data_IF_628642911819
#
_entry.id   IF_628642911819
#
_cell.length_a   1.000
_cell.length_b   1.000
_cell.length_c   1.000
_cell.angle_alpha   90.00
_cell.angle_beta   90.00
_cell.angle_gamma   90.00
#
_symmetry.space_group_name_H-M   'P 1'
#
loop_
_entity.id
_entity.type
_entity.pdbx_description
1 polymer ?
#
# COMPACT_ATOMS: atom_id res chain seq x y z
N UNK A 1 -19.20 -8.40 -9.25
CA UNK A 1 -19.61 -6.91 -7.84
C UNK A 1 -18.78 -5.82 -7.88
N UNK A 2 -18.94 -4.51 -7.60
CA UNK A 2 -18.29 -2.97 -7.39
C UNK A 2 -17.54 -3.54 -6.50
N UNK A 3 -16.64 -2.59 -6.48
CA UNK A 3 -15.68 -2.33 -4.89
C UNK A 3 -16.12 -0.83 -4.24
N UNK A 4 -16.52 -1.40 -3.19
CA UNK A 4 -16.99 0.02 -1.56
C UNK A 4 -16.85 1.12 -1.90
N UNK A 5 -15.36 1.83 -2.55
CA UNK A 5 -14.64 2.70 -3.25
C UNK A 5 -15.46 3.31 -4.26
N UNK A 6 -15.42 2.07 -4.88
CA UNK A 6 -16.12 2.70 -6.75
C UNK A 6 -16.62 4.10 -6.69
N UNK A 7 -17.38 4.27 -5.75
CA UNK A 7 -19.25 4.82 -5.99
C UNK A 7 -18.62 6.46 -5.77
N UNK A 8 -17.48 6.23 -4.06
CA UNK A 8 -17.29 7.77 -4.69
C UNK A 8 -15.57 7.96 -4.06
N UNK A 9 -14.71 7.40 -5.00
CA UNK A 9 -13.70 8.01 -5.35
C UNK A 9 -13.25 8.06 -6.58
N UNK A 10 -14.13 6.89 -7.59
CA UNK A 10 -13.29 6.61 -8.68
C UNK A 10 -13.56 8.06 -9.91
N UNK A 11 -14.56 8.93 -9.46
CA UNK A 11 -15.27 9.94 -10.34
C UNK A 11 -13.86 11.44 -9.98
N UNK A 12 -13.34 11.17 -8.81
CA UNK A 12 -12.31 11.98 -7.76
C UNK A 12 -10.99 12.07 -8.46
N UNK A 13 -10.93 10.38 -8.93
CA UNK A 13 -9.42 10.10 -9.53
C UNK A 13 -8.90 11.02 -10.70
N UNK A 14 -7.99 11.39 -11.28
CA UNK A 14 -7.34 11.83 -12.02
C UNK A 14 -7.55 10.41 -13.37
N UNK A 15 -7.43 11.72 -14.56
CA UNK A 15 -8.04 11.27 -15.86
C UNK A 15 -6.96 9.82 -16.15
N UNK A 16 -5.91 9.78 -16.25
CA UNK A 16 -4.87 9.14 -16.54
C UNK A 16 -5.17 7.54 -15.19
N UNK A 17 -5.49 8.14 -14.70
CA UNK A 17 -5.92 6.71 -12.92
C UNK A 17 -7.60 5.84 -13.20
N UNK A 18 -8.42 6.63 -13.75
CA UNK A 18 -9.53 6.45 -14.04
C UNK A 18 -9.65 6.01 -15.38
N UNK A 19 -8.62 6.15 -16.74
CA UNK A 19 -8.74 5.05 -17.52
C UNK A 19 -7.64 3.73 -17.73
N UNK A 20 -6.62 3.90 -16.33
CA UNK A 20 -5.71 2.82 -16.30
C UNK A 20 -6.95 1.78 -15.55
N UNK A 21 -7.62 2.37 -14.28
CA UNK A 21 -8.43 1.51 -13.22
C UNK A 21 -9.36 0.37 -14.59
N UNK A 22 -10.23 1.62 -15.49
CA UNK A 22 -10.98 0.87 -16.71
C UNK A 22 -10.30 0.26 -17.42
N UNK A 23 -9.36 -0.06 -17.96
CA UNK A 23 -8.30 -0.43 -18.76
C UNK A 23 -7.99 -1.70 -18.24
N UNK A 24 -7.83 -1.94 -16.89
CA UNK A 24 -7.27 -2.95 -16.17
C UNK A 24 -8.63 -4.13 -16.57
N UNK A 25 -8.66 -5.37 -16.69
CA UNK A 25 -9.31 -6.39 -16.30
C UNK A 25 -9.63 -6.56 -14.98
N UNK A 26 -11.01 -6.13 -14.47
CA UNK A 26 -11.80 -6.64 -13.31
C UNK A 26 -11.09 -7.78 -12.27
N UNK A 27 -10.83 -9.04 -12.61
CA UNK A 27 -10.38 -10.13 -12.19
C UNK A 27 -9.14 -9.95 -11.42
N UNK A 28 -8.58 -8.81 -12.37
CA UNK A 28 -6.81 -8.42 -11.76
C UNK A 28 -6.59 -7.63 -10.70
N UNK A 29 -7.81 -6.63 -10.61
CA UNK A 29 -7.66 -5.88 -9.23
C UNK A 29 -8.62 -6.18 -8.00
N UNK A 30 -7.90 -5.63 -6.84
CA UNK A 30 -8.75 -5.88 -5.90
C UNK A 30 -8.79 -5.01 -5.18
N UNK A 31 -9.32 -4.78 -4.45
CA UNK A 31 -9.41 -3.42 -3.28
C UNK A 31 -8.69 -3.48 -1.84
N UNK A 32 -7.89 -2.96 -1.24
CA UNK A 32 -7.36 -3.07 0.31
C UNK A 32 -8.52 -2.05 0.88
N UNK A 33 -9.18 -2.46 1.76
CA UNK A 33 -9.65 -2.17 2.55
C UNK A 33 -10.00 -2.43 3.98
N UNK A 34 -10.05 -1.74 4.74
CA UNK A 34 -10.32 -2.10 6.59
C UNK A 34 -8.77 -2.71 7.25
N UNK A 35 -7.60 -1.99 6.63
CA UNK A 35 -6.60 -2.24 7.13
C UNK A 35 -6.42 -1.92 8.51
N UNK A 36 -6.39 -2.56 9.44
CA UNK A 36 -6.63 -2.41 10.86
C UNK A 36 -5.44 -2.85 12.03
N UNK A 37 -5.07 -2.72 12.80
CA UNK A 37 -4.26 -3.41 13.85
C UNK A 37 -4.74 -3.69 15.37
N UNK A 38 -5.08 -4.74 16.01
CA UNK A 38 -5.74 -4.55 17.42
C UNK A 38 -5.30 -3.56 18.21
N UNK A 39 -5.33 -2.95 19.20
CA UNK A 39 -4.70 -2.19 20.15
C UNK A 39 -3.76 -2.83 20.92
N UNK A 40 -4.00 -4.47 21.44
CA UNK A 40 -3.07 -4.65 21.94
C UNK A 40 -1.93 -5.09 21.49
N UNK A 41 -1.92 -5.56 20.17
CA UNK A 41 -0.67 -6.05 19.23
C UNK A 41 0.02 -4.31 19.18
N UNK A 42 -0.82 -3.28 19.06
CA UNK A 42 -0.33 -2.08 18.71
C UNK A 42 1.00 -1.54 20.22
N UNK A 43 -0.17 -1.96 21.50
CA UNK A 43 0.33 -1.60 22.56
C UNK A 43 2.28 -2.69 22.58
N UNK A 44 1.86 -3.98 22.80
CA UNK A 44 2.99 -4.37 22.44
C UNK A 44 4.46 -3.64 21.63
N UNK A 45 3.76 -3.20 20.65
CA UNK A 45 3.94 -2.41 19.21
C UNK A 45 4.66 -1.05 19.77
N UNK A 46 4.08 -0.56 20.60
CA UNK A 46 5.11 0.96 21.29
C UNK A 46 3.94 2.07 20.11
N UNK A 47 2.67 1.21 19.03
CA UNK A 47 2.12 1.84 18.20
C UNK A 47 0.30 2.57 18.32
N UNK A 48 0.44 2.86 19.74
CA UNK A 48 -1.03 2.56 19.88
C UNK A 48 -2.06 3.94 19.14
N UNK A 49 -1.10 4.80 18.98
CA UNK A 49 -1.61 6.07 18.41
C UNK A 49 -2.74 6.48 17.12
N UNK A 50 -2.92 5.57 16.49
CA UNK A 50 -3.72 5.71 15.50
C UNK A 50 -4.78 4.32 15.17
N UNK A 51 -5.64 3.93 14.34
CA UNK A 51 -6.09 2.77 14.30
C UNK A 51 -5.60 1.85 13.40
N UNK A 52 -4.64 2.28 12.51
CA UNK A 52 -3.90 1.16 11.12
C UNK A 52 -2.46 0.99 12.07
N UNK A 53 -1.66 1.40 13.58
CA UNK A 53 -0.76 1.31 14.34
C UNK A 53 0.08 2.40 14.06
N UNK A 54 -0.39 2.94 12.98
CA UNK A 54 0.95 4.27 12.08
C UNK A 54 1.18 5.17 13.26
N UNK A 55 2.49 5.58 13.50
CA UNK A 55 2.93 6.63 13.81
C UNK A 55 3.66 7.22 13.35
N UNK A 56 3.62 8.87 13.21
CA UNK A 56 5.14 9.34 12.24
C UNK A 56 6.28 9.05 12.49
N UNK A 57 6.57 8.18 14.12
CA UNK A 57 7.87 8.19 14.92
C UNK A 57 7.64 6.55 15.74
N UNK A 58 7.51 5.57 14.68
CA UNK A 58 7.77 4.06 14.97
C UNK A 58 8.90 3.99 15.36
N UNK A 59 9.65 4.27 16.18
CA UNK A 59 11.03 4.31 16.87
C UNK A 59 11.27 3.41 18.01
N UNK A 60 11.14 1.54 17.36
CA UNK A 60 11.81 0.64 18.03
C UNK A 60 13.27 1.04 18.45
N UNK A 61 14.11 1.38 19.29
CA UNK A 61 14.95 1.12 19.48
C UNK A 61 14.78 -0.24 20.26
N UNK A 62 15.53 -1.32 19.38
CA UNK A 62 15.81 -2.30 20.19
C UNK A 62 17.54 -1.67 20.76
N UNK A 63 17.50 -1.60 22.07
CA UNK A 63 18.39 -1.51 22.83
C UNK A 63 19.68 -2.20 22.75
N UNK A 64 19.10 -3.23 21.61
CA UNK A 64 21.04 -4.39 21.71
C UNK A 64 21.97 -3.67 20.54
N UNK A 65 21.25 -3.05 19.57
CA UNK A 65 21.72 -3.50 18.29
C UNK A 65 21.28 -2.13 17.37
N UNK A 66 20.91 -0.58 17.62
CA UNK A 66 21.28 0.53 17.02
C UNK A 66 20.46 0.15 15.58
N UNK A 67 19.40 -0.46 15.39
CA UNK A 67 18.89 -0.81 14.10
C UNK A 67 17.58 0.29 14.38
N UNK A 68 17.09 1.12 12.98
CA UNK A 68 15.72 1.62 12.96
C UNK A 68 14.62 0.70 13.09
N UNK A 69 13.77 0.73 13.86
CA UNK A 69 12.28 0.26 14.42
C UNK A 69 11.65 0.24 12.46
N UNK A 70 11.04 -1.17 12.13
CA UNK A 70 10.13 -0.82 11.17
C UNK A 70 8.70 -1.79 12.40
N UNK A 71 7.46 -1.01 11.76
CA UNK A 71 6.18 -1.72 12.24
C UNK A 71 6.48 -2.80 11.61
N UNK A 72 6.60 -3.68 12.04
CA UNK A 72 6.61 -5.40 11.57
C UNK A 72 5.16 -6.23 11.27
N UNK A 73 3.85 -5.24 12.45
CA UNK A 73 2.68 -6.07 12.00
C UNK A 73 2.29 -5.39 10.80
N UNK A 74 2.26 -3.98 10.68
CA UNK A 74 1.43 -3.41 9.18
C UNK A 74 2.33 -4.23 7.90
N UNK A 75 3.92 -4.11 7.78
CA UNK A 75 4.56 -4.95 7.17
C UNK A 75 4.09 -6.49 6.32
N UNK A 76 3.62 -6.88 7.83
CA UNK A 76 3.19 -8.29 7.58
C UNK A 76 1.93 -8.29 6.84
N UNK A 77 1.08 -7.76 7.62
CA UNK A 77 -0.26 -7.96 7.14
C UNK A 77 -0.12 -7.31 5.85
N UNK A 78 0.96 -6.59 4.92
CA UNK A 78 1.30 -5.93 3.54
C UNK A 78 1.81 -7.13 2.70
N UNK A 79 2.85 -7.74 3.61
CA UNK A 79 3.13 -9.38 2.72
C UNK A 79 1.92 -10.14 2.57
N UNK A 80 0.84 -10.20 3.43
CA UNK A 80 -0.24 -11.22 3.89
C UNK A 80 -0.89 -11.02 2.29
N UNK A 81 -1.28 -9.39 2.16
CA UNK A 81 -2.09 -8.76 0.91
C UNK A 81 -1.18 -9.24 -0.22
N UNK A 82 0.15 -9.27 -0.42
CA UNK A 82 0.91 -9.20 -1.76
C UNK A 82 0.98 -11.00 -2.05
N UNK A 83 1.01 -11.64 -1.04
CA UNK A 83 0.66 -13.24 -1.22
C UNK A 83 -0.96 -13.90 -1.87
N UNK A 84 -1.63 -12.96 -1.27
CA UNK A 84 -3.19 -13.43 -1.87
C UNK A 84 -2.67 -13.04 -3.30
N UNK A 85 -2.51 -11.96 -3.40
CA UNK A 85 -2.36 -10.83 -5.08
C UNK A 85 -1.82 -11.72 -5.74
N UNK A 86 -0.51 -12.60 -5.23
CA UNK A 86 0.25 -13.39 -6.12
C UNK A 86 -1.29 -14.83 -6.55
N UNK A 87 -1.00 -15.35 -5.38
CA UNK A 87 -1.97 -16.52 -5.44
C UNK A 87 -3.46 -16.09 -6.42
N UNK A 88 -4.18 -15.53 -6.41
CA UNK A 88 -5.22 -14.92 -7.05
C UNK A 88 -4.80 -14.04 -8.40
N UNK A 89 -4.00 -14.08 -8.66
CA UNK A 89 -3.31 -13.52 -10.36
C UNK A 89 -3.93 -12.23 -10.08
N UNK A 90 -3.96 -11.17 -8.90
CA UNK A 90 -4.34 -9.67 -9.21
C UNK A 90 -2.90 -9.09 -9.41
N UNK A 91 -2.92 -7.77 -10.04
CA UNK A 91 -2.03 -6.84 -10.75
C UNK A 91 -1.58 -5.64 -9.73
N UNK A 92 -3.74 -5.08 -9.94
CA UNK A 92 -3.86 -4.25 -8.88
C UNK A 92 -4.23 -3.79 -7.98
N UNK A 93 -3.74 -2.95 -7.40
CA UNK A 93 -4.67 -2.17 -5.86
C UNK A 93 -5.29 -0.74 -5.94
N UNK A 94 -6.31 -1.01 -5.58
CA UNK A 94 -6.94 0.12 -4.94
C UNK A 94 -7.33 0.37 -3.69
N UNK A 95 -7.32 1.79 -3.75
CA UNK A 95 -7.59 1.94 -2.07
C UNK A 95 -8.17 3.25 -1.47
N UNK A 96 -9.32 3.04 -0.32
CA UNK A 96 -9.07 4.67 0.11
C UNK A 96 -8.85 4.86 1.21
N UNK A 97 -7.48 5.47 1.18
CA UNK A 97 -6.27 4.94 2.44
C UNK A 97 -6.56 6.52 3.27
N UNK A 98 -6.15 6.62 4.68
CA UNK A 98 -5.90 7.78 5.42
C UNK A 98 -4.49 8.52 4.77
N UNK A 99 -3.97 9.57 4.80
CA UNK A 99 -2.91 9.87 4.31
C UNK A 99 -1.58 9.66 5.52
N UNK A 100 -2.18 9.49 6.77
CA UNK A 100 -0.96 9.27 7.43
C UNK A 100 -0.21 7.46 6.93
N UNK A 101 -1.12 6.78 6.96
CA UNK A 101 -0.97 5.29 6.50
C UNK A 101 0.01 5.63 4.75
N UNK A 102 -0.81 6.14 3.70
CA UNK A 102 0.50 6.14 3.03
C UNK A 102 1.77 7.04 3.07
N UNK A 103 1.94 7.66 3.56
CA UNK A 103 3.32 8.94 4.34
C UNK A 103 3.82 7.46 5.44
N UNK A 104 3.20 6.99 5.48
CA UNK A 104 4.04 5.66 6.46
C UNK A 104 4.49 4.47 5.33
N UNK A 105 4.10 4.33 4.46
CA UNK A 105 3.93 3.22 3.02
C UNK A 105 4.77 3.91 2.48
N UNK A 106 4.97 4.86 2.40
CA UNK A 106 6.20 5.54 1.43
C UNK A 106 7.41 5.33 2.54
N UNK A 107 7.57 5.35 3.76
CA UNK A 107 9.20 5.35 3.81
C UNK A 107 9.70 3.64 4.03
N UNK A 108 8.65 2.91 3.66
CA UNK A 108 8.99 1.32 3.34
C UNK A 108 9.15 1.09 1.87
N UNK A 109 9.41 2.59 0.84
CA UNK A 109 9.52 1.93 -0.22
C UNK A 109 8.05 1.76 -0.88
N UNK A 110 6.94 1.89 -0.78
CA UNK A 110 5.82 1.22 -0.61
C UNK A 110 4.58 2.19 -1.04
N UNK A 111 5.22 3.03 -2.10
CA UNK A 111 4.44 4.27 -2.92
C UNK A 111 3.50 3.69 -3.42
N UNK A 112 2.12 4.41 -3.07
CA UNK A 112 0.58 4.23 -4.30
C UNK A 112 1.08 5.64 -4.83
N UNK A 113 0.11 5.66 -6.38
CA UNK A 113 -0.15 6.21 -7.12
C UNK A 113 -0.93 7.03 -6.14
N UNK A 114 -1.04 8.79 -6.07
CA UNK A 114 -1.60 9.94 -5.24
C UNK A 114 -2.73 9.66 -6.75
N UNK A 115 -3.76 9.36 -6.84
CA UNK A 115 -4.35 9.02 -8.47
C UNK A 115 -5.48 10.30 -7.92
N UNK A 116 -5.75 11.03 -6.79
CA UNK A 116 -7.07 11.90 -6.65
C UNK A 116 -6.81 13.23 -5.56
N UNK A 117 -7.98 13.84 -4.65
CA UNK A 117 -7.48 14.72 -3.47
C UNK A 117 -8.15 13.86 -2.88
N UNK A 118 -7.81 14.59 -1.17
CA UNK A 118 -7.94 14.20 -0.22
C UNK A 118 -9.59 14.02 -0.20
N UNK A 119 -10.25 13.37 0.10
CA UNK A 119 -12.06 13.33 0.12
C UNK A 119 -12.51 13.06 1.17
N UNK A 120 -13.77 13.40 2.03
CA UNK A 120 -14.45 12.64 2.88
C UNK A 120 -15.37 11.31 2.39
N UNK A 121 -14.87 10.62 2.93
CA UNK A 121 -15.44 9.09 2.91
C UNK A 121 -14.59 8.08 3.96
N UNK A 122 -15.73 7.66 4.77
CA UNK A 122 -15.22 7.27 6.00
C UNK A 122 -14.37 7.88 6.99
N UNK A 123 -14.33 9.84 7.35
CA UNK A 123 -12.88 10.28 7.61
C UNK A 123 -11.94 10.49 6.29
N UNK A 124 -11.51 11.45 6.63
CA UNK A 124 -10.24 11.98 5.34
C UNK A 124 -9.51 10.95 4.75
N UNK A 125 -10.38 10.33 3.26
CA UNK A 125 -9.18 9.53 2.79
C UNK A 125 -8.96 10.14 1.36
N UNK A 126 -7.51 9.35 0.81
CA UNK A 126 -7.02 9.80 -0.22
C UNK A 126 -6.99 8.80 -1.27
N UNK A 127 -7.50 8.63 -2.78
CA UNK A 127 -8.12 7.79 -3.66
C UNK A 127 -6.59 7.13 -3.86
N UNK A 128 -6.47 5.69 -4.00
CA UNK A 128 -5.15 4.93 -4.28
C UNK A 128 -5.21 4.20 -5.35
N UNK A 129 -4.67 4.13 -6.46
CA UNK A 129 -4.44 3.28 -7.37
C UNK A 129 -2.63 3.02 -7.82
N UNK A 130 -2.47 1.43 -7.78
CA UNK A 130 -0.85 1.13 -8.07
C UNK A 130 -0.81 -0.35 -9.07
N UNK A 131 0.04 -0.37 -9.76
CA UNK A 131 0.34 -1.60 -10.08
C UNK A 131 1.48 -2.36 -9.29
N UNK A 132 1.09 -3.66 -8.72
CA UNK A 132 1.51 -4.02 -7.46
C UNK A 132 3.29 -4.22 -8.06
N UNK A 133 3.81 -4.67 -9.40
CA UNK A 133 5.27 -5.05 -9.68
C UNK A 133 5.44 -3.61 -10.05
N UNK A 134 5.58 -3.06 -10.63
CA UNK A 134 6.13 -1.73 -10.61
C UNK A 134 6.63 -1.29 -9.06
N UNK A 135 5.30 -1.04 -8.15
CA UNK A 135 5.13 -0.84 -7.11
C UNK A 135 6.94 -1.44 -6.20
N UNK A 136 6.71 -2.88 -6.41
CA UNK A 136 7.81 -3.54 -5.67
C UNK A 136 9.31 -3.37 -6.52
N UNK A 137 9.17 -3.02 -7.85
CA UNK A 137 10.69 -2.65 -8.23
C UNK A 137 10.92 -1.19 -7.55
N UNK A 138 10.15 -0.39 -6.96
CA UNK A 138 10.16 0.60 -6.49
C UNK A 138 10.78 0.51 -4.64
N UNK A 139 9.77 -0.32 -4.26
CA UNK A 139 10.29 -0.88 -2.58
C UNK A 139 12.20 -1.60 -3.07
N UNK A 140 12.37 -2.29 -4.16
CA UNK A 140 13.36 -2.78 -4.28
C UNK A 140 14.63 -2.05 -4.04
N UNK A 141 14.81 -0.83 -4.68
CA UNK A 141 15.41 0.38 -5.09
C UNK A 141 15.53 0.88 -3.71
N UNK A 142 14.54 1.34 -3.20
CA UNK A 142 14.22 2.70 -2.25
C UNK A 142 14.73 1.73 -0.61
N UNK A 143 13.98 0.37 -0.25
CA UNK A 143 14.16 -0.39 0.88
C UNK A 143 14.36 -1.99 0.45
N UNK A 144 15.48 -2.43 0.10
CA UNK A 144 15.68 -3.86 -0.02
C UNK A 144 15.37 -4.79 1.10
N UNK A 145 15.39 -4.51 2.06
CA UNK A 145 15.42 -4.80 3.39
C UNK A 145 13.62 -4.87 3.60
N UNK A 146 13.31 -4.31 3.39
CA UNK A 146 11.87 -4.32 3.30
C UNK A 146 10.91 -5.42 1.99
N UNK A 147 11.68 -4.77 0.95
CA UNK A 147 11.30 -5.47 -0.22
C UNK A 147 11.37 -7.18 -0.05
N UNK A 148 12.87 -7.26 0.70
CA UNK A 148 13.22 -9.22 1.01
C UNK A 148 12.43 -9.43 1.52
N UNK A 149 11.59 -8.53 2.87
CA UNK A 149 10.65 -9.17 3.81
C UNK A 149 9.17 -9.17 3.34
N UNK A 150 8.50 -8.56 2.42
CA UNK A 150 7.17 -8.81 1.67
C UNK A 150 7.34 -9.32 1.05
N UNK A 151 8.47 -9.70 0.11
CA UNK A 151 8.18 -10.76 -1.03
C UNK A 151 8.73 -12.10 -0.80
N UNK A 152 9.35 -12.28 0.40
CA UNK A 152 9.78 -13.77 1.01
C UNK A 152 11.37 -13.73 -0.16
N UNK A 153 11.77 -12.88 -0.15
CA UNK A 153 12.99 -12.77 -1.05
C UNK A 153 13.27 -13.05 -2.17
N UNK A 154 11.51 -12.24 -2.70
CA UNK A 154 11.50 -12.50 -4.16
C UNK A 154 10.82 -14.11 -4.65
N UNK A 155 10.23 -15.11 -3.64
CA UNK A 155 9.58 -15.88 -4.20
C UNK A 155 8.05 -15.09 -4.18
N UNK A 156 7.70 -14.03 -4.01
CA UNK A 156 6.03 -13.92 -4.23
C UNK A 156 6.25 -12.41 -5.07
N UNK A 157 6.02 -12.22 -6.23
CA UNK A 157 5.90 -11.38 -7.14
C UNK A 157 4.73 -11.63 -8.00
N UNK A 158 4.22 -10.34 -8.05
CA UNK A 158 3.29 -10.64 -8.79
C UNK A 158 3.23 -10.44 -10.02
N UNK A 159 2.55 -10.98 -10.91
CA UNK A 159 2.50 -11.01 -12.48
C UNK A 159 2.69 -9.24 -12.96
N UNK A 160 3.15 -9.69 -13.91
CA UNK A 160 3.37 -7.69 -14.14
C UNK A 160 2.49 -8.42 -15.91
N UNK A 161 1.25 -7.12 -15.56
CA UNK A 161 0.07 -6.93 -16.61
C UNK A 161 1.26 -7.27 -17.87
N UNK A 162 0.38 -7.51 -18.89
CA UNK A 162 0.97 -7.03 -20.22
C UNK A 162 0.16 -5.78 -20.84
N UNK A 163 -0.32 -4.79 -20.08
CA UNK A 163 -0.89 -3.77 -20.55
C UNK A 163 0.09 -2.60 -19.68
N UNK A 164 0.71 -1.69 -21.12
CA UNK A 164 1.61 -0.44 -20.83
C UNK A 164 0.96 0.65 -19.71
N UNK A 165 1.06 0.12 -18.33
CA UNK A 165 0.67 0.79 -17.36
C UNK A 165 2.67 1.34 -17.03
N UNK A 166 2.73 2.49 -17.81
CA UNK A 166 4.01 3.42 -17.15
C UNK A 166 3.64 4.01 -15.56
N UNK A 167 4.37 3.60 -14.55
CA UNK A 167 4.33 4.28 -13.59
C UNK A 167 4.56 5.64 -13.48
N UNK A 168 3.37 6.62 -12.98
CA UNK A 168 3.97 7.89 -12.94
C UNK A 168 5.17 8.47 -12.54
N UNK A 169 5.96 8.64 -12.99
CA UNK A 169 7.48 9.17 -12.20
C UNK A 169 7.60 10.71 -11.80
N UNK A 170 6.19 10.83 -11.38
CA UNK A 170 6.14 11.99 -10.84
C UNK A 170 6.30 11.62 -9.08
N UNK A 171 7.66 11.76 -8.68
CA UNK A 171 8.02 12.03 -7.60
C UNK A 171 7.17 13.00 -7.04
N UNK A 172 6.07 12.57 -5.95
CA UNK A 172 5.62 13.56 -5.63
C UNK A 172 6.39 14.08 -3.85
N UNK A 173 6.80 15.21 -4.09
CA UNK A 173 7.73 16.20 -2.84
C UNK A 173 7.28 15.56 -1.82
#
# INVERSE_FOLDING_TARGET
>A
AYFPMEGHCIHQMDQQARDAFAGTRRRQVAEISRMAVSRDFRRRLNEDKTASGVTDFACYSDSENGKRALPYISLGLFAAILQMSVKHGITHWTAAMEPALLRMLKRFGVEFDHVGPVIEYHGRRRPAFTEAASMLESARKLRPDVWSLVTNNGQQLPAKPMDNYEANDRRVA
#
